data_IF_690293969294
#
_entry.id   IF_690293969294
#
_cell.length_a   1.000
_cell.length_b   1.000
_cell.length_c   1.000
_cell.angle_alpha   90.00
_cell.angle_beta   90.00
_cell.angle_gamma   90.00
#
_symmetry.space_group_name_H-M   'P 1'
#
loop_
_entity.id
_entity.type
_entity.pdbx_description
1 polymer ?
#
# COMPACT_ATOMS: atom_id res chain seq x y z
N UNK A 1 -52.78 -15.68 -46.61
CA UNK A 1 -52.43 -14.53 -46.14
C UNK A 1 -52.29 -13.72 -44.87
N UNK A 2 -52.97 -14.24 -44.02
CA UNK A 2 -53.06 -13.56 -42.46
C UNK A 2 -51.86 -13.79 -41.65
N UNK A 3 -51.53 -15.34 -41.96
CA UNK A 3 -50.57 -16.21 -40.89
C UNK A 3 -49.18 -15.54 -41.45
N UNK A 4 -48.75 -15.14 -42.51
CA UNK A 4 -47.69 -14.26 -42.25
C UNK A 4 -47.30 -12.84 -41.79
N UNK A 5 -48.17 -12.23 -41.76
CA UNK A 5 -48.52 -10.90 -41.08
C UNK A 5 -48.38 -11.10 -39.37
N UNK A 6 -49.14 -12.45 -38.90
CA UNK A 6 -48.95 -12.59 -37.44
C UNK A 6 -47.67 -13.08 -36.90
N UNK A 7 -47.05 -13.70 -37.82
CA UNK A 7 -45.91 -14.45 -37.49
C UNK A 7 -44.78 -13.30 -37.24
N UNK A 8 -44.58 -12.31 -38.22
CA UNK A 8 -43.97 -11.27 -37.96
C UNK A 8 -44.12 -10.39 -37.13
N UNK A 9 -45.61 -9.94 -36.75
CA UNK A 9 -45.76 -9.10 -35.16
C UNK A 9 -45.46 -10.34 -33.97
N UNK A 10 -45.35 -11.56 -33.84
CA UNK A 10 -44.84 -12.51 -32.93
C UNK A 10 -43.50 -12.35 -32.47
N UNK A 11 -42.59 -12.50 -33.71
CA UNK A 11 -41.05 -11.85 -33.90
C UNK A 11 -40.70 -10.56 -33.08
N UNK A 12 -41.48 -9.84 -34.21
CA UNK A 12 -40.88 -7.99 -33.55
C UNK A 12 -41.37 -8.16 -31.73
N UNK A 13 -42.76 -8.96 -31.32
CA UNK A 13 -42.70 -8.71 -29.67
C UNK A 13 -41.48 -9.43 -28.67
N UNK A 14 -41.08 -10.28 -28.97
CA UNK A 14 -40.35 -10.94 -28.68
C UNK A 14 -38.74 -10.61 -28.47
N UNK A 15 -38.05 -9.70 -29.83
CA UNK A 15 -37.13 -8.75 -29.86
C UNK A 15 -37.39 -7.56 -28.58
N UNK A 16 -38.28 -7.44 -28.58
CA UNK A 16 -38.48 -6.20 -27.65
C UNK A 16 -37.65 -6.28 -26.25
N UNK A 17 -37.98 -7.44 -25.49
CA UNK A 17 -37.68 -8.18 -24.22
C UNK A 17 -36.25 -8.27 -24.26
N UNK A 18 -35.30 -8.18 -25.01
CA UNK A 18 -33.84 -8.57 -25.02
C UNK A 18 -32.67 -6.98 -24.60
N UNK A 19 -33.81 -6.25 -23.94
CA UNK A 19 -33.18 -4.54 -23.20
C UNK A 19 -32.61 -5.44 -21.85
N UNK A 20 -31.94 -6.23 -22.26
CA UNK A 20 -30.99 -6.91 -20.96
C UNK A 20 -30.27 -5.22 -20.51
N UNK A 21 -31.30 -4.87 -19.11
CA UNK A 21 -30.65 -3.58 -18.07
C UNK A 21 -29.20 -4.49 -17.91
N UNK A 22 -27.81 -3.59 -18.43
CA UNK A 22 -27.05 -3.61 -17.83
C UNK A 22 -27.12 -2.50 -16.80
N UNK A 23 -27.04 -3.52 -15.73
CA UNK A 23 -26.91 -2.78 -14.39
C UNK A 23 -25.15 -2.61 -14.25
N UNK A 24 -25.47 -1.29 -14.06
CA UNK A 24 -24.16 -0.67 -14.09
C UNK A 24 -23.27 -0.95 -12.56
N UNK A 25 -22.82 -2.21 -12.33
CA UNK A 25 -22.32 -3.19 -11.26
C UNK A 25 -21.22 -2.23 -10.92
N UNK A 26 -20.69 -0.84 -11.40
CA UNK A 26 -19.67 -0.43 -11.02
C UNK A 26 -20.60 1.14 -9.83
N UNK A 27 -21.77 1.53 -10.07
CA UNK A 27 -22.13 2.77 -9.37
C UNK A 27 -22.62 2.00 -7.99
N UNK A 28 -23.38 1.25 -7.71
CA UNK A 28 -23.74 0.80 -6.19
C UNK A 28 -22.61 0.32 -5.49
N UNK A 29 -21.18 0.14 -5.56
CA UNK A 29 -20.31 0.42 -4.76
C UNK A 29 -19.62 0.94 -4.43
N UNK A 30 -19.85 2.36 -5.32
CA UNK A 30 -18.98 3.51 -4.66
C UNK A 30 -19.93 4.79 -3.52
N UNK A 31 -20.94 4.90 -3.87
CA UNK A 31 -22.08 4.84 -3.17
C UNK A 31 -21.72 4.58 -1.64
N UNK A 32 -21.66 2.94 -1.21
CA UNK A 32 -21.13 1.88 -0.10
C UNK A 32 -19.78 2.26 0.54
N UNK A 33 -19.07 3.02 -0.42
CA UNK A 33 -17.59 3.21 0.13
C UNK A 33 -17.61 4.43 1.55
N UNK A 34 -17.13 4.28 2.35
CA UNK A 34 -16.39 5.41 3.27
C UNK A 34 -16.09 6.54 2.38
N UNK A 35 -16.72 7.60 3.00
CA UNK A 35 -15.89 9.07 2.84
C UNK A 35 -14.38 9.12 3.64
N UNK A 36 -13.80 9.65 3.01
CA UNK A 36 -12.66 10.11 3.72
C UNK A 36 -11.55 11.50 3.25
N UNK A 37 -11.59 12.24 4.49
CA UNK A 37 -10.77 13.28 4.19
C UNK A 37 -9.41 13.10 5.29
N UNK A 38 -8.72 13.56 3.60
CA UNK A 38 -6.92 12.99 3.68
C UNK A 38 -6.40 14.41 4.02
N UNK A 39 -6.12 14.83 5.56
CA UNK A 39 -4.67 15.83 5.87
C UNK A 39 -3.59 15.35 5.87
N UNK A 40 -3.21 15.62 4.71
CA UNK A 40 -1.83 15.46 4.92
C UNK A 40 -0.58 15.97 4.26
N UNK A 41 0.57 17.16 4.84
CA UNK A 41 1.12 18.04 4.27
C UNK A 41 2.39 17.14 3.11
N UNK A 42 2.41 17.59 2.21
CA UNK A 42 3.61 16.47 1.08
C UNK A 42 3.30 15.05 1.08
N UNK A 43 2.30 15.05 1.30
CA UNK A 43 1.28 13.55 0.51
C UNK A 43 1.49 13.49 -1.05
N UNK A 44 1.61 12.84 -1.87
CA UNK A 44 1.36 12.67 -3.00
C UNK A 44 0.24 11.77 -3.01
N UNK A 45 -0.85 12.80 -3.35
CA UNK A 45 -2.29 12.46 -2.69
C UNK A 45 -3.12 11.67 -4.51
N UNK A 46 -2.33 12.05 -5.51
CA UNK A 46 -2.67 11.30 -6.48
C UNK A 46 -2.03 9.75 -6.44
N UNK A 47 -1.22 9.49 -6.18
CA UNK A 47 -0.67 8.17 -5.46
C UNK A 47 -1.88 7.57 -4.38
N UNK A 48 -1.73 8.17 -3.35
CA UNK A 48 -2.87 7.44 -2.25
C UNK A 48 -4.15 7.27 -3.01
N UNK A 49 -4.87 7.97 -3.45
CA UNK A 49 -5.81 7.67 -4.43
C UNK A 49 -5.97 6.50 -5.26
N UNK A 50 -4.91 6.30 -5.84
CA UNK A 50 -5.17 5.51 -7.22
C UNK A 50 -4.97 4.00 -6.10
N UNK A 51 -4.14 4.07 -4.76
CA UNK A 51 -3.89 2.60 -4.63
C UNK A 51 -5.22 2.61 -3.84
N UNK A 52 -5.28 3.18 -2.93
CA UNK A 52 -6.62 3.28 -1.89
C UNK A 52 -7.63 3.58 -2.24
N UNK A 53 -8.09 3.10 -3.73
CA UNK A 53 -9.27 3.03 -4.59
C UNK A 53 -10.72 2.95 -3.95
N UNK A 54 -10.61 2.06 -2.67
CA UNK A 54 -11.93 1.33 -2.38
C UNK A 54 -12.67 2.49 -1.22
N UNK A 55 -12.13 3.74 -1.65
CA UNK A 55 -12.71 4.77 -0.32
C UNK A 55 -12.99 5.99 -1.44
N UNK A 56 -14.05 7.10 -0.96
CA UNK A 56 -14.66 7.91 -1.64
C UNK A 56 -13.65 9.30 -0.83
N UNK A 57 -13.18 10.01 -1.69
CA UNK A 57 -12.04 11.31 -1.16
C UNK A 57 -12.90 12.56 -1.23
N UNK A 58 -13.29 12.87 -0.17
CA UNK A 58 -13.98 13.90 -0.11
C UNK A 58 -13.17 15.28 0.71
N UNK A 59 -13.35 16.53 0.06
CA UNK A 59 -13.09 17.95 -0.06
C UNK A 59 -12.87 18.52 1.58
N UNK A 60 -14.01 18.60 2.12
CA UNK A 60 -14.63 18.93 3.06
C UNK A 60 -14.44 17.93 4.28
N UNK A 61 -13.69 18.02 5.77
CA UNK A 61 -13.48 17.30 6.45
C UNK A 61 -15.09 17.01 7.16
N UNK A 62 -15.93 18.14 7.01
CA UNK A 62 -17.66 17.26 7.80
C UNK A 62 -18.35 16.88 7.14
N UNK A 63 -17.64 16.47 5.54
CA UNK A 63 -18.74 15.24 5.18
C UNK A 63 -17.89 14.19 5.37
N UNK A 64 -16.79 13.76 5.92
CA UNK A 64 -15.80 12.79 6.10
C UNK A 64 -16.19 11.89 6.94
N UNK A 65 -16.50 10.40 6.78
CA UNK A 65 -17.05 9.67 8.01
C UNK A 65 -15.59 9.38 8.34
N UNK A 66 -14.31 9.66 7.87
CA UNK A 66 -12.99 9.20 8.30
C UNK A 66 -12.62 10.56 7.82
N UNK A 67 -11.41 11.03 9.00
CA UNK A 67 -10.31 11.94 8.62
C UNK A 67 -9.10 10.90 8.86
N UNK A 68 -8.18 11.39 8.16
CA UNK A 68 -6.85 10.46 8.22
C UNK A 68 -6.03 12.38 8.24
N UNK A 69 -5.29 12.42 9.32
CA UNK A 69 -4.23 13.26 10.12
C UNK A 69 -3.17 12.61 9.74
N UNK A 70 -1.93 13.25 8.84
CA UNK A 70 -0.25 13.05 9.21
C UNK A 70 0.44 13.85 9.54
N UNK A 71 1.25 13.87 10.55
CA UNK A 71 2.60 14.20 11.07
C UNK A 71 3.40 13.88 11.16
N UNK A 72 4.73 14.57 10.77
CA UNK A 72 5.83 14.11 10.91
C UNK A 72 6.75 14.45 11.48
N UNK A 73 7.51 13.68 11.89
CA UNK A 73 9.03 13.94 13.07
C UNK A 73 10.30 13.54 12.72
N UNK A 74 11.52 14.28 12.51
CA UNK A 74 12.33 13.69 12.40
C UNK A 74 13.35 12.58 13.18
N UNK A 75 13.79 11.48 13.01
CA UNK A 75 14.23 10.29 14.03
C UNK A 75 15.97 10.93 14.03
N UNK A 76 16.44 10.58 15.19
CA UNK A 76 17.41 10.98 15.79
C UNK A 76 18.68 10.28 14.58
N UNK A 77 18.55 9.07 14.04
CA UNK A 77 19.17 8.88 12.52
C UNK A 77 19.05 9.10 11.76
N UNK A 78 18.36 10.57 11.47
CA UNK A 78 18.23 10.76 10.27
C UNK A 78 16.66 10.85 9.52
N UNK A 79 15.99 9.80 9.53
CA UNK A 79 15.08 9.43 9.01
C UNK A 79 14.09 10.28 9.39
N UNK A 80 12.63 10.03 8.86
CA UNK A 80 11.51 10.67 9.21
C UNK A 80 10.52 9.47 9.98
N UNK A 81 9.62 9.66 10.77
CA UNK A 81 8.64 9.08 11.76
C UNK A 81 7.44 10.00 11.00
N UNK A 82 6.50 9.33 10.66
CA UNK A 82 5.02 9.50 10.32
C UNK A 82 4.49 9.04 11.35
N UNK A 83 3.21 9.73 11.84
CA UNK A 83 2.04 9.59 12.62
C UNK A 83 1.00 9.82 12.32
N UNK A 84 0.19 8.68 11.40
CA UNK A 84 -1.48 8.75 11.06
C UNK A 84 -2.12 8.12 11.77
N UNK A 85 -3.40 9.45 12.36
CA UNK A 85 -4.15 9.22 12.50
C UNK A 85 -5.32 9.05 12.23
N UNK A 86 -6.16 8.08 12.52
CA UNK A 86 -7.75 7.78 12.32
C UNK A 86 -8.72 8.08 13.10
N UNK A 87 -9.46 9.33 12.34
CA UNK A 87 -10.20 9.75 13.53
C UNK A 87 -11.73 9.68 12.88
N UNK A 88 -12.54 8.69 13.27
CA UNK A 88 -13.73 8.20 13.39
C UNK A 88 -14.79 9.81 13.33
N UNK A 89 -15.81 10.00 12.53
CA UNK A 89 -17.01 10.82 12.20
C UNK A 89 -18.15 10.06 11.63
N UNK A 90 -19.11 11.10 12.47
CA UNK A 90 -20.52 10.80 11.95
C UNK A 90 -20.50 8.88 12.40
N UNK A 91 -21.02 8.02 11.52
CA UNK A 91 -21.52 6.45 12.52
C UNK A 91 -20.68 5.92 13.03
N UNK A 92 -19.04 6.10 12.71
CA UNK A 92 -17.59 5.99 13.20
C UNK A 92 -17.24 6.62 14.03
N UNK A 93 -17.92 7.86 14.90
CA UNK A 93 -17.51 8.57 16.04
C UNK A 93 -17.17 7.48 17.07
N UNK A 94 -16.05 8.13 18.05
CA UNK A 94 -15.31 7.04 18.93
C UNK A 94 -14.32 6.18 18.07
N UNK A 95 -14.43 5.95 16.89
CA UNK A 95 -13.36 4.93 16.43
C UNK A 95 -12.25 5.84 15.87
N UNK A 96 -10.96 5.35 17.10
CA UNK A 96 -9.67 6.29 17.00
C UNK A 96 -8.83 5.10 16.87
N UNK A 97 -7.42 5.68 15.70
CA UNK A 97 -6.62 4.60 15.48
C UNK A 97 -5.05 5.76 15.29
N UNK A 98 -4.08 4.74 15.37
CA UNK A 98 -2.99 5.70 15.14
C UNK A 98 -1.73 4.82 14.75
N UNK A 99 -1.61 4.83 13.76
CA UNK A 99 -0.39 3.77 13.30
C UNK A 99 1.00 5.08 13.02
N UNK A 100 2.26 3.89 13.09
CA UNK A 100 3.37 4.84 12.83
C UNK A 100 4.09 4.02 11.83
N UNK A 101 4.99 4.78 10.79
CA UNK A 101 5.71 4.13 9.82
C UNK A 101 7.10 5.29 9.87
N UNK A 102 8.27 4.45 9.71
CA UNK A 102 9.59 5.15 9.95
C UNK A 102 10.11 4.60 8.69
N UNK A 103 10.21 5.87 8.06
CA UNK A 103 11.95 5.77 6.70
C UNK A 103 12.73 5.52 7.69
N UNK A 104 13.59 5.32 7.20
CA UNK A 104 15.21 5.51 7.22
C UNK A 104 15.73 6.54 6.36
N UNK A 105 17.26 7.21 6.93
CA UNK A 105 17.45 8.28 6.26
C UNK A 105 17.92 8.15 4.53
N UNK A 106 18.10 6.87 4.31
CA UNK A 106 18.67 6.18 2.56
C UNK A 106 17.07 5.56 2.16
N UNK A 107 15.92 5.95 2.45
CA UNK A 107 15.24 5.49 1.54
C UNK A 107 15.00 6.41 0.63
N UNK A 108 14.78 6.04 -0.78
CA UNK A 108 14.08 7.00 -1.77
C UNK A 108 12.56 7.26 -1.08
N UNK A 109 12.41 8.09 -2.18
CA UNK A 109 10.86 8.96 -1.94
C UNK A 109 9.84 8.06 -2.12
N UNK A 110 10.16 7.02 -3.36
CA UNK A 110 9.31 6.07 -3.34
C UNK A 110 8.84 4.99 -2.43
N UNK A 111 10.37 4.67 -1.92
CA UNK A 111 9.55 3.78 -0.85
C UNK A 111 8.97 4.42 0.33
N UNK A 112 9.68 5.79 0.44
CA UNK A 112 8.77 6.35 1.59
C UNK A 112 7.04 6.52 1.78
N UNK A 113 7.28 6.98 0.34
CA UNK A 113 5.87 6.52 -0.44
C UNK A 113 4.61 5.91 -0.22
N UNK A 114 4.99 4.73 -0.70
CA UNK A 114 4.98 2.78 -0.55
C UNK A 114 4.53 3.25 0.75
N UNK A 115 5.70 2.78 1.52
CA UNK A 115 5.31 2.36 2.82
C UNK A 115 4.33 3.44 3.59
N UNK A 116 4.15 4.43 3.80
CA UNK A 116 3.35 5.52 3.95
C UNK A 116 1.46 5.13 3.68
N UNK A 117 1.78 4.88 2.39
CA UNK A 117 -0.04 5.05 1.40
C UNK A 117 -0.31 3.31 2.35
N UNK A 118 0.90 2.07 2.26
CA UNK A 118 0.71 0.82 2.42
C UNK A 118 0.07 1.08 3.91
N UNK A 119 0.71 1.98 4.67
CA UNK A 119 0.04 1.76 6.29
C UNK A 119 -1.59 2.63 6.16
N UNK A 120 -1.65 3.51 5.70
CA UNK A 120 -2.65 4.55 5.70
C UNK A 120 -3.43 3.16 4.69
N UNK A 121 -3.47 2.24 4.12
CA UNK A 121 -4.69 1.11 3.53
C UNK A 121 -4.71 0.26 4.69
N UNK A 122 -4.21 -0.28 5.47
CA UNK A 122 -4.21 -1.21 7.24
C UNK A 122 -4.87 -0.05 8.08
N UNK A 123 -4.32 1.06 8.25
CA UNK A 123 -5.24 1.54 8.82
C UNK A 123 -7.19 2.10 8.32
N UNK A 124 -7.14 1.77 7.22
CA UNK A 124 -8.42 2.17 6.80
C UNK A 124 -9.64 0.75 6.82
N UNK A 125 -8.59 -0.96 7.12
CA UNK A 125 -9.83 -1.67 7.19
C UNK A 125 -10.34 -1.83 8.47
N UNK A 126 -10.05 -1.39 9.17
CA UNK A 126 -10.77 -1.33 10.52
C UNK A 126 -12.50 -0.45 10.71
N UNK A 127 -12.46 0.48 9.41
CA UNK A 127 -13.49 1.17 8.91
C UNK A 127 -14.46 0.37 8.18
N UNK A 128 -13.65 0.23 7.09
CA UNK A 128 -13.64 -1.02 5.50
C UNK A 128 -14.42 -2.08 6.03
N UNK A 129 -14.17 -2.37 6.74
CA UNK A 129 -14.40 -4.00 7.57
C UNK A 129 -16.01 -3.96 8.04
N UNK A 130 -16.51 -2.53 8.36
CA UNK A 130 -18.06 -2.34 8.77
C UNK A 130 -18.34 -2.19 7.68
N UNK A 131 -18.24 -1.99 6.39
CA UNK A 131 -18.77 -1.78 5.61
C UNK A 131 -19.54 -2.65 4.67
N UNK A 132 -20.39 -2.85 3.87
CA UNK A 132 -20.36 -3.74 2.64
C UNK A 132 -19.45 -4.59 1.77
N UNK A 133 -18.59 -3.31 1.47
CA UNK A 133 -17.31 -3.38 0.48
C UNK A 133 -16.25 -4.35 1.58
N UNK A 134 -16.62 -4.46 2.74
CA UNK A 134 -15.66 -6.14 3.47
C UNK A 134 -15.55 -7.18 3.00
N UNK A 135 -16.57 -7.92 2.23
CA UNK A 135 -16.70 -9.14 1.61
C UNK A 135 -16.03 -9.02 -0.11
N UNK A 136 -15.71 -7.58 -1.02
CA UNK A 136 -15.11 -7.79 -1.91
C UNK A 136 -13.33 -7.60 -1.39
N UNK A 137 -12.93 -6.71 -0.25
CA UNK A 137 -12.22 -7.12 -0.07
C UNK A 137 -10.88 -8.10 -0.23
N UNK A 138 -9.73 -8.54 -0.91
CA UNK A 138 -9.15 -9.37 -0.33
C UNK A 138 -7.59 -8.88 -0.11
N UNK A 139 -6.91 -9.21 1.21
CA UNK A 139 -5.84 -8.62 1.81
C UNK A 139 -4.81 -10.03 1.31
N UNK A 140 -3.53 -9.74 0.39
CA UNK A 140 -2.34 -10.28 0.51
C UNK A 140 -1.30 -9.63 0.93
N UNK A 141 -0.32 -10.57 1.30
CA UNK A 141 0.92 -10.20 1.61
C UNK A 141 2.11 -11.02 1.19
N UNK A 142 3.08 -10.12 0.66
CA UNK A 142 4.14 -10.95 0.25
C UNK A 142 4.72 -11.55 1.18
N UNK A 143 5.37 -12.85 1.06
CA UNK A 143 6.31 -13.83 1.38
C UNK A 143 7.84 -12.81 1.74
N UNK A 144 7.77 -11.60 2.81
CA UNK A 144 9.15 -11.01 2.78
C UNK A 144 9.71 -12.02 3.66
N UNK A 145 10.70 -12.94 3.12
CA UNK A 145 11.56 -14.28 3.73
C UNK A 145 10.95 -15.37 3.42
N UNK A 146 10.44 -16.05 2.66
CA UNK A 146 10.63 -17.01 1.73
C UNK A 146 11.53 -17.11 0.57
N UNK A 147 12.93 -15.80 0.51
CA UNK A 147 14.03 -16.51 -0.30
C UNK A 147 13.79 -17.71 -0.22
N UNK A 148 13.42 -18.52 -1.01
CA UNK A 148 13.89 -20.06 -0.96
C UNK A 148 15.16 -19.92 -1.37
N UNK A 149 16.14 -19.76 -0.21
CA UNK A 149 17.41 -20.17 -0.13
C UNK A 149 17.08 -21.48 -1.17
N UNK A 150 17.19 -21.66 -2.55
CA UNK A 150 17.64 -22.93 -3.11
C UNK A 150 18.82 -22.53 -2.76
N UNK A 151 19.41 -23.93 -1.51
CA UNK A 151 20.64 -24.13 -1.37
C UNK A 151 21.06 -24.80 -3.00
N UNK A 152 21.29 -24.18 -4.07
CA UNK A 152 22.58 -23.86 -4.80
C UNK A 152 23.65 -24.68 -3.78
N UNK A 153 24.01 -25.80 -3.38
CA UNK A 153 25.15 -26.57 -3.46
C UNK A 153 25.96 -26.04 -4.03
N UNK A 154 26.54 -24.45 -3.17
CA UNK A 154 27.58 -24.09 -3.58
C UNK A 154 28.77 -25.16 -3.78
N UNK A 155 29.19 -25.83 -4.50
CA UNK A 155 30.36 -26.77 -4.85
C UNK A 155 31.43 -25.87 -4.55
N UNK A 156 31.76 -25.70 -3.23
CA UNK A 156 33.10 -24.46 -3.26
C UNK A 156 34.25 -25.17 -3.90
N UNK A 157 34.49 -24.61 -4.87
CA UNK A 157 35.74 -25.39 -6.06
C UNK A 157 37.45 -24.90 -5.25
N UNK A 158 37.15 -24.57 -3.90
CA UNK A 158 38.55 -23.90 -3.53
C UNK A 158 38.63 -24.88 -2.57
N UNK A 159 37.91 -25.65 -1.56
CA UNK A 159 37.93 -26.41 -0.60
C UNK A 159 38.24 -25.92 0.50
N UNK A 160 37.17 -24.98 0.93
CA UNK A 160 37.66 -24.16 2.23
C UNK A 160 39.50 -23.44 2.63
N UNK A 161 40.10 -23.41 1.05
CA UNK A 161 41.21 -22.52 1.59
C UNK A 161 41.16 -21.25 2.13
N UNK A 162 42.09 -20.83 3.55
CA UNK A 162 41.89 -19.81 4.36
C UNK A 162 43.74 -19.72 4.00
N UNK A 163 43.72 -18.73 3.78
CA UNK A 163 45.04 -17.96 3.09
C UNK A 163 45.37 -16.87 4.27
N UNK A 164 46.40 -17.14 5.43
CA UNK A 164 46.62 -16.97 6.22
C UNK A 164 48.17 -15.95 5.87
N UNK A 165 47.91 -14.39 5.87
CA UNK A 165 49.52 -13.92 5.35
C UNK A 165 50.29 -12.81 6.97
N UNK A 166 50.39 -13.00 7.22
CA UNK A 166 51.76 -12.58 8.72
C UNK A 166 52.37 -11.72 7.73
N UNK A 167 52.01 -10.07 7.75
CA UNK A 167 53.46 -9.86 7.44
C UNK A 167 54.16 -9.10 9.01
N UNK A 168 55.49 -9.28 8.92
CA UNK A 168 56.21 -8.72 9.68
C UNK A 168 57.78 -7.80 9.52
N UNK A 169 57.08 -6.86 9.65
CA UNK A 169 58.25 -5.87 9.87
C UNK A 169 59.02 -5.83 10.87
N UNK A 170 60.09 -6.29 10.80
CA UNK A 170 61.20 -5.87 11.34
C UNK A 170 62.04 -4.49 11.14
N UNK A 171 62.01 -3.80 12.18
CA UNK A 171 62.55 -2.09 11.86
C UNK A 171 63.77 -2.16 12.79
N UNK A 172 65.40 -2.97 12.55
CA UNK A 172 66.18 -2.29 12.58
C UNK A 172 66.81 -0.77 12.62
N UNK A 173 66.29 0.02 13.97
CA UNK A 173 67.33 0.72 14.27
C UNK A 173 68.17 0.88 14.52
N UNK A 174 69.70 1.52 13.81
CA UNK A 174 70.54 1.16 14.07
C UNK A 174 71.17 2.67 14.36
N UNK A 175 71.38 2.79 15.94
CA UNK A 175 71.90 4.45 16.02
C UNK A 175 73.61 4.29 16.02
N UNK A 176 73.87 5.11 15.18
CA UNK A 176 74.74 5.51 14.26
C UNK A 176 75.72 6.59 15.56
N UNK A 177 76.62 5.92 16.66
CA UNK A 177 77.34 6.71 17.68
C UNK A 177 78.32 7.53 16.58
N UNK A 178 78.56 8.92 16.55
CA UNK A 178 79.44 9.99 15.77
C UNK A 178 80.47 10.06 16.91
N UNK A 179 81.46 9.57 17.50
CA UNK A 179 82.36 10.25 17.73
C UNK A 179 83.11 11.53 17.46
#
# INVERSE_FOLDING_TARGET
MLNRALLIILTLFFASNLAFSQENMNGASRDEAIKVFLDCYRCDEDFIRREISYVNYVRDRKEADVHILVTTESTGSGGTEYQINFLGQGDYEGIKDRIYYISNADDTSETRREGRTNMMAIGLMQFVSKTPLAGKIKISYDNIGQETVKEELVVDKWNSWVFDTDFKLDYDQQETYIN
#
